data_IF_133271974255
#
_entry.id   IF_133271974255
#
_cell.length_a   1.000
_cell.length_b   1.000
_cell.length_c   1.000
_cell.angle_alpha   90.00
_cell.angle_beta   90.00
_cell.angle_gamma   90.00
#
_symmetry.space_group_name_H-M   'P 1'
#
loop_
_entity.id
_entity.type
_entity.pdbx_description
1 polymer ?
#
# COMPACT_ATOMS: atom_id res chain seq x y z
N UNK A 1 9.36 -11.53 -12.32
CA UNK A 1 8.45 -10.73 -10.94
C UNK A 1 8.61 -11.63 -9.83
N UNK A 2 8.35 -10.54 -8.68
CA UNK A 2 8.29 -11.42 -7.43
C UNK A 2 7.46 -10.52 -6.53
N UNK A 3 6.17 -11.67 -5.81
CA UNK A 3 5.58 -10.84 -5.48
C UNK A 3 5.92 -11.27 -3.93
N UNK A 4 5.42 -9.74 -2.95
CA UNK A 4 5.66 -9.76 -1.74
C UNK A 4 3.93 -9.34 -1.01
N UNK A 5 3.43 -9.54 0.14
CA UNK A 5 2.42 -9.50 0.90
C UNK A 5 2.72 -8.57 2.22
N UNK A 6 1.45 -8.07 2.34
CA UNK A 6 0.94 -7.27 3.41
C UNK A 6 -0.35 -7.09 4.07
N UNK A 7 -0.48 -6.56 4.83
CA UNK A 7 -1.67 -6.33 5.42
C UNK A 7 -1.65 -4.98 6.33
N UNK A 8 -3.06 -4.16 5.52
CA UNK A 8 -3.02 -2.92 6.32
C UNK A 8 -4.28 -2.37 6.62
N UNK A 9 -4.13 -1.00 7.61
CA UNK A 9 -6.06 -0.78 7.95
C UNK A 9 -6.29 -0.32 6.68
N UNK A 10 -7.73 0.11 6.93
CA UNK A 10 -8.69 0.84 6.32
C UNK A 10 -8.18 2.23 6.14
N UNK A 11 -8.19 2.78 5.62
CA UNK A 11 -9.03 4.45 5.68
C UNK A 11 -9.91 4.96 4.86
N UNK A 12 -11.26 5.38 5.27
CA UNK A 12 -12.55 5.70 4.30
C UNK A 12 -13.12 6.55 5.40
N UNK A 13 -14.17 6.88 4.93
CA UNK A 13 -15.37 7.65 5.60
C UNK A 13 -15.24 7.33 6.65
N UNK A 14 -14.95 6.41 7.44
CA UNK A 14 -15.50 5.93 8.77
C UNK A 14 -14.84 5.90 9.76
N UNK A 15 -13.35 6.33 8.94
CA UNK A 15 -12.24 6.82 10.12
C UNK A 15 -11.96 8.27 10.92
N UNK A 16 -12.45 7.80 11.97
CA UNK A 16 -12.30 9.35 12.74
C UNK A 16 -11.60 8.61 13.85
N UNK A 17 -10.15 8.22 13.72
CA UNK A 17 -9.39 8.66 15.29
C UNK A 17 -8.46 9.44 15.77
N UNK A 18 -8.23 10.21 16.43
CA UNK A 18 -7.45 11.20 16.99
C UNK A 18 -6.33 11.26 16.42
N UNK A 19 -5.87 12.71 15.23
CA UNK A 19 -4.87 13.54 14.77
C UNK A 19 -5.83 13.46 13.38
N UNK A 20 -5.75 12.44 12.17
CA UNK A 20 -6.24 13.10 10.93
C UNK A 20 -7.36 12.11 10.72
N UNK A 21 -8.85 12.49 10.77
CA UNK A 21 -10.35 11.76 10.58
C UNK A 21 -10.21 12.04 8.88
N UNK A 22 -11.10 11.15 8.02
CA UNK A 22 -11.07 11.29 6.22
C UNK A 22 -11.29 12.59 5.86
N UNK A 23 -12.08 13.40 6.93
CA UNK A 23 -12.37 14.73 6.59
C UNK A 23 -11.74 15.71 6.75
N UNK A 24 -10.88 15.58 7.53
CA UNK A 24 -9.55 16.24 7.75
C UNK A 24 -8.66 15.91 6.25
N UNK A 25 -8.23 15.04 6.23
CA UNK A 25 -7.29 14.65 5.35
C UNK A 25 -8.02 15.03 3.73
N UNK A 26 -9.49 15.02 3.53
CA UNK A 26 -9.93 14.92 1.88
C UNK A 26 -9.51 16.72 2.13
N UNK A 27 -9.52 17.37 3.18
CA UNK A 27 -9.58 18.78 3.05
C UNK A 27 -8.11 19.63 2.79
N UNK A 28 -7.08 18.62 3.81
CA UNK A 28 -6.19 19.11 3.60
C UNK A 28 -5.11 18.20 2.52
N UNK A 29 -5.68 17.07 1.76
CA UNK A 29 -4.80 16.51 0.48
C UNK A 29 -5.68 16.88 -0.56
N UNK A 30 -6.68 17.70 -0.77
CA UNK A 30 -7.42 18.23 -1.58
C UNK A 30 -8.20 17.10 -3.07
N UNK A 31 -7.84 15.80 -2.59
CA UNK A 31 -8.48 14.99 -3.03
C UNK A 31 -9.97 14.62 -3.06
N UNK A 32 -10.83 15.49 -3.57
CA UNK A 32 -12.28 15.21 -3.27
C UNK A 32 -12.82 14.12 -3.85
N UNK A 33 -12.52 13.11 -4.88
CA UNK A 33 -12.48 12.10 -5.20
C UNK A 33 -12.29 10.74 -4.90
N UNK A 34 -11.38 11.12 -3.67
CA UNK A 34 -11.51 9.45 -3.14
C UNK A 34 -12.70 8.58 -2.29
N UNK A 35 -12.98 7.69 -2.90
CA UNK A 35 -13.86 7.07 -1.91
C UNK A 35 -13.52 6.00 -0.84
N UNK A 36 -11.82 5.75 -0.90
CA UNK A 36 -11.10 4.90 0.28
C UNK A 36 -9.59 5.64 -0.41
N UNK A 37 -8.88 5.30 0.87
CA UNK A 37 -7.52 5.48 0.57
C UNK A 37 -6.77 3.85 0.41
N UNK A 38 -5.97 3.32 -0.16
CA UNK A 38 -5.26 2.27 -0.31
C UNK A 38 -3.88 2.66 -0.81
N UNK A 39 -3.39 3.02 0.44
CA UNK A 39 -2.09 3.77 0.03
C UNK A 39 -1.31 2.60 0.77
N UNK A 40 0.02 2.82 -0.03
CA UNK A 40 0.75 2.07 1.18
C UNK A 40 2.04 2.68 2.15
N UNK A 41 1.39 3.80 2.31
CA UNK A 41 1.99 4.85 3.53
C UNK A 41 1.54 3.88 4.73
N UNK A 42 2.45 4.16 5.84
CA UNK A 42 2.60 3.52 6.73
C UNK A 42 1.83 4.03 7.98
N UNK A 43 1.55 5.98 7.74
CA UNK A 43 0.86 6.90 8.26
C UNK A 43 -0.73 6.60 8.13
N UNK A 44 -1.11 6.57 7.06
CA UNK A 44 -2.16 6.48 6.28
C UNK A 44 -2.86 5.34 7.08
N UNK A 45 -2.35 4.42 6.25
CA UNK A 45 -2.69 2.74 6.57
C UNK A 45 -1.55 1.69 7.03
N UNK A 46 -2.00 1.71 8.36
CA UNK A 46 -1.30 1.12 9.29
C UNK A 46 -0.92 -0.28 8.82
N UNK A 47 0.79 -0.39 9.10
CA UNK A 47 0.89 -1.94 8.97
C UNK A 47 0.23 -3.02 9.90
N UNK A 48 -0.21 -3.88 9.77
CA UNK A 48 -1.21 -4.34 10.77
C UNK A 48 -0.58 -6.04 11.12
N UNK A 49 0.74 -6.55 10.69
CA UNK A 49 1.30 -7.63 10.67
C UNK A 49 2.54 -7.08 11.47
N UNK A 50 2.78 -7.86 12.60
CA UNK A 50 3.59 -7.89 13.39
C UNK A 50 5.02 -8.66 13.64
N UNK A 51 6.04 -8.77 13.01
CA UNK A 51 6.90 -9.77 13.15
C UNK A 51 7.48 -9.38 14.59
N UNK A 52 8.10 -10.95 14.74
CA UNK A 52 8.73 -11.13 16.35
C UNK A 52 10.33 -10.93 16.12
N UNK A 53 10.82 -10.06 16.08
CA UNK A 53 12.26 -9.41 15.89
C UNK A 53 13.46 -10.42 16.74
N UNK A 54 12.53 -10.97 17.87
CA UNK A 54 14.05 -11.51 18.28
C UNK A 54 13.66 -13.15 18.17
N UNK A 55 12.76 -13.29 17.24
CA UNK A 55 12.85 -14.43 16.41
C UNK A 55 13.48 -14.60 15.34
N UNK A 56 14.52 -15.38 15.52
CA UNK A 56 15.49 -15.84 14.27
C UNK A 56 14.76 -16.30 12.53
N UNK A 57 13.43 -16.87 12.79
CA UNK A 57 12.98 -17.42 12.14
C UNK A 57 12.29 -16.36 11.26
N UNK A 58 11.45 -15.54 11.99
CA UNK A 58 10.94 -14.34 11.44
C UNK A 58 11.46 -14.16 10.05
N UNK A 59 12.60 -13.41 10.16
CA UNK A 59 13.95 -12.34 9.41
C UNK A 59 14.00 -13.52 8.15
N UNK A 60 13.24 -15.06 8.18
CA UNK A 60 13.33 -15.34 6.58
C UNK A 60 12.18 -14.67 5.83
N UNK A 61 11.23 -14.09 6.73
CA UNK A 61 10.11 -13.86 5.87
C UNK A 61 10.16 -12.36 5.81
N UNK A 62 10.34 -11.29 5.99
CA UNK A 62 10.78 -9.67 6.47
C UNK A 62 11.47 -9.54 5.10
N UNK A 63 10.43 -8.76 4.29
CA UNK A 63 11.54 -8.19 2.95
C UNK A 63 12.45 -6.89 3.84
N UNK A 64 13.62 -7.04 3.02
CA UNK A 64 14.92 -6.11 3.41
C UNK A 64 15.10 -5.54 2.27
N UNK A 65 15.18 -3.84 1.64
CA UNK A 65 15.98 -3.64 1.10
C UNK A 65 16.93 -3.20 1.78
N UNK A 66 18.38 -2.81 1.35
CA UNK A 66 19.41 -1.52 2.14
C UNK A 66 19.40 -1.74 3.36
N UNK A 67 18.76 -2.59 3.89
CA UNK A 67 19.32 -2.72 5.71
C UNK A 67 17.58 -2.40 5.81
N UNK A 68 16.97 -1.85 5.55
CA UNK A 68 15.41 -1.11 5.17
C UNK A 68 14.40 -2.45 5.67
N UNK A 69 13.53 -2.41 6.75
CA UNK A 69 12.33 -3.47 6.74
C UNK A 69 11.37 -2.69 5.92
N UNK A 70 10.67 -3.33 4.73
CA UNK A 70 9.75 -2.54 3.87
C UNK A 70 8.26 -2.56 4.26
N UNK A 71 8.09 -3.38 5.45
CA UNK A 71 6.94 -3.71 5.68
C UNK A 71 6.35 -4.65 5.18
N UNK A 72 6.69 -5.24 3.88
CA UNK A 72 6.42 -6.44 3.27
C UNK A 72 7.03 -7.72 3.68
N UNK A 73 6.31 -9.02 3.24
CA UNK A 73 6.47 -10.48 3.55
C UNK A 73 6.60 -10.99 2.55
N UNK A 74 7.28 -12.04 2.64
CA UNK A 74 7.84 -12.91 1.47
C UNK A 74 6.63 -14.03 0.80
N UNK A 75 5.85 -14.24 2.20
CA UNK A 75 4.85 -15.35 2.28
C UNK A 75 3.02 -14.83 2.97
N UNK A 76 2.11 -15.02 2.19
CA UNK A 76 0.89 -15.07 2.66
C UNK A 76 0.66 -15.78 3.61
N UNK A 77 0.86 -17.02 4.19
CA UNK A 77 1.21 -17.68 5.19
C UNK A 77 1.50 -16.97 6.56
N UNK A 78 2.52 -16.48 6.02
CA UNK A 78 3.45 -15.27 7.39
C UNK A 78 2.56 -14.31 7.54
N UNK A 79 2.16 -13.49 6.66
CA UNK A 79 0.67 -12.39 7.01
C UNK A 79 -0.05 -13.17 7.72
N UNK A 80 -0.69 -13.78 7.92
CA UNK A 80 -1.76 -14.51 8.27
C UNK A 80 -1.59 -14.78 9.70
N UNK A 81 -0.35 -15.41 9.90
CA UNK A 81 0.04 -15.69 10.86
C UNK A 81 0.69 -14.27 12.45
N UNK A 82 0.69 -13.57 11.65
CA UNK A 82 1.32 -12.39 12.19
C UNK A 82 0.31 -11.08 11.94
N UNK A 83 -0.77 -11.17 11.67
CA UNK A 83 -1.94 -10.09 11.70
C UNK A 83 -2.38 -10.07 12.83
N UNK A 84 -2.64 -9.03 13.64
CA UNK A 84 -3.05 -8.31 14.55
C UNK A 84 -4.51 -8.16 14.73
N UNK A 85 -5.26 -7.74 13.49
CA UNK A 85 -6.56 -7.73 13.90
C UNK A 85 -7.51 -8.48 13.32
N UNK A 86 -8.64 -8.24 14.13
CA UNK A 86 -9.94 -9.20 13.24
C UNK A 86 -10.93 -8.58 12.47
N UNK A 87 -10.74 -6.92 12.30
CA UNK A 87 -11.66 -6.24 11.78
C UNK A 87 -11.03 -5.95 9.93
N UNK A 88 -12.02 -4.99 9.73
CA UNK A 88 -11.57 -4.78 8.05
C UNK A 88 -10.90 -4.26 7.71
N UNK A 89 -9.79 -4.65 6.73
CA UNK A 89 -8.23 -4.63 6.70
C UNK A 89 -8.39 -4.95 4.84
N UNK A 90 -7.02 -4.00 4.46
CA UNK A 90 -6.47 -4.48 3.01
C UNK A 90 -5.37 -5.71 3.35
N UNK A 91 -5.78 -6.72 2.24
CA UNK A 91 -4.82 -7.85 2.38
C UNK A 91 -4.32 -7.63 0.71
N UNK A 92 -2.87 -6.73 0.92
CA UNK A 92 -2.28 -6.52 -0.30
C UNK A 92 -0.86 -7.31 -1.13
N UNK A 93 -1.41 -7.62 -2.14
CA UNK A 93 0.44 -8.17 -3.13
C UNK A 93 0.71 -6.81 -3.94
N UNK A 94 1.95 -6.82 -3.97
CA UNK A 94 2.91 -6.11 -4.53
C UNK A 94 4.00 -6.59 -5.20
N UNK A 95 5.00 -5.86 -5.98
CA UNK A 95 5.55 -5.58 -7.29
C UNK A 95 6.16 -4.58 -7.09
N UNK A 96 7.73 -4.40 -6.68
CA UNK A 96 8.57 -3.62 -6.69
C UNK A 96 9.11 -3.30 -7.61
N UNK A 97 9.24 -2.08 -8.25
CA UNK A 97 9.83 -1.38 -9.58
C UNK A 97 9.38 -2.94 -10.68
N UNK A 98 8.39 -2.72 -10.77
CA UNK A 98 7.26 -3.96 -12.04
C UNK A 98 8.58 -3.69 -13.50
N UNK A 99 8.65 -4.27 -14.58
CA UNK A 99 9.95 -3.70 -15.05
C UNK A 99 8.62 -3.94 -16.44
N UNK A 100 7.51 -3.63 -16.58
CA UNK A 100 6.33 -3.91 -17.43
C UNK A 100 5.14 -3.44 -16.88
N UNK A 101 3.96 -3.06 -17.62
CA UNK A 101 2.84 -2.74 -17.60
C UNK A 101 1.70 -3.91 -16.38
N UNK A 102 1.73 -3.83 -15.39
CA UNK A 102 0.99 -4.68 -14.46
C UNK A 102 -0.76 -4.88 -14.40
N UNK A 103 -1.38 -4.13 -15.08
CA UNK A 103 -2.66 -4.01 -14.80
C UNK A 103 -3.48 -5.36 -15.62
N UNK A 104 -2.95 -5.76 -16.32
CA UNK A 104 -3.38 -7.10 -17.01
C UNK A 104 -3.07 -8.19 -16.52
N UNK A 105 -1.92 -8.24 -15.48
CA UNK A 105 -1.26 -9.42 -15.04
C UNK A 105 -2.33 -9.71 -14.03
N UNK A 106 -2.85 -11.19 -14.24
CA UNK A 106 -3.89 -11.97 -13.41
C UNK A 106 -3.21 -12.49 -12.42
N UNK A 107 -3.82 -12.12 -10.83
CA UNK A 107 -3.54 -12.49 -9.73
C UNK A 107 -4.28 -13.22 -9.04
N UNK A 108 -4.44 -14.50 -8.75
CA UNK A 108 -5.74 -15.32 -8.08
C UNK A 108 -6.15 -14.48 -7.35
N UNK A 109 -7.40 -14.53 -7.31
CA UNK A 109 -8.12 -14.00 -5.59
C UNK A 109 -8.09 -12.15 -5.70
N UNK A 110 -6.98 -11.44 -6.34
CA UNK A 110 -6.72 -10.27 -6.62
C UNK A 110 -7.04 -9.62 -7.58
N UNK A 111 -7.53 -8.16 -7.15
CA UNK A 111 -7.99 -7.48 -8.29
C UNK A 111 -6.43 -6.24 -8.34
N UNK A 112 -5.75 -6.03 -9.42
CA UNK A 112 -5.08 -4.84 -9.43
C UNK A 112 -5.75 -3.17 -9.13
N UNK A 113 -5.09 -2.63 -8.39
CA UNK A 113 -5.82 -1.41 -7.86
C UNK A 113 -4.81 -0.11 -7.96
N UNK A 114 -3.93 -0.16 -8.80
CA UNK A 114 -3.02 0.95 -8.89
C UNK A 114 -1.27 0.70 -8.85
N UNK A 115 -0.63 1.87 -8.88
CA UNK A 115 0.54 2.20 -8.67
C UNK A 115 0.80 2.86 -7.47
N UNK A 116 1.37 2.59 -6.38
CA UNK A 116 2.13 3.66 -5.44
C UNK A 116 3.20 3.96 -5.63
N UNK A 117 4.04 4.96 -5.13
CA UNK A 117 5.15 6.07 -5.03
C UNK A 117 5.48 5.87 -3.74
N UNK A 118 6.15 4.80 -3.24
CA UNK A 118 7.04 5.16 -1.87
C UNK A 118 8.22 5.56 -2.11
N UNK A 119 8.96 6.14 -0.60
CA UNK A 119 9.62 6.79 -0.47
C UNK A 119 11.01 5.83 -0.24
N UNK A 120 12.40 5.85 -0.11
CA UNK A 120 13.42 5.18 -0.34
C UNK A 120 13.44 4.16 0.80
N UNK A 121 12.60 4.76 2.05
CA UNK A 121 12.71 4.09 3.66
C UNK A 121 11.61 3.15 3.53
N UNK A 122 10.35 2.98 2.67
CA UNK A 122 9.47 2.51 2.16
C UNK A 122 8.29 2.95 3.10
N UNK A 123 8.27 3.83 3.86
CA UNK A 123 7.06 4.43 5.04
C UNK A 123 6.11 5.57 4.56
N UNK A 124 6.22 6.23 3.69
CA UNK A 124 5.33 7.46 3.05
C UNK A 124 5.87 7.16 1.42
N UNK A 125 4.35 7.60 0.73
CA UNK A 125 3.48 7.40 -0.47
C UNK A 125 3.73 9.09 -0.99
N UNK A 126 4.50 9.25 -1.74
CA UNK A 126 4.64 10.48 -2.57
C UNK A 126 3.01 11.11 -2.91
N UNK A 127 2.17 10.39 -3.19
CA UNK A 127 1.27 10.36 -3.43
C UNK A 127 0.30 10.63 -2.46
N UNK A 128 0.45 10.83 -1.12
CA UNK A 128 -1.22 10.57 -0.54
C UNK A 128 -0.82 11.24 0.59
N UNK A 129 0.98 11.25 1.09
CA UNK A 129 1.37 12.01 2.22
C UNK A 129 2.31 13.26 1.77
N UNK A 130 2.26 13.56 0.99
CA UNK A 130 3.31 14.39 0.67
C UNK A 130 3.35 16.02 0.13
N UNK A 131 2.06 16.04 0.18
CA UNK A 131 1.43 17.22 -0.14
C UNK A 131 1.76 18.06 -1.51
N UNK A 132 2.43 16.63 -2.56
CA UNK A 132 2.96 16.79 -3.71
C UNK A 132 2.17 17.18 -4.66
N UNK A 133 0.90 17.74 -4.67
CA UNK A 133 -0.12 18.30 -5.48
C UNK A 133 0.35 19.73 -6.41
N UNK A 134 1.48 19.79 -6.01
CA UNK A 134 1.74 21.62 -6.47
C UNK A 134 2.12 21.36 -8.02
N UNK A 135 3.26 20.96 -8.56
CA UNK A 135 3.65 20.78 -9.95
C UNK A 135 3.91 19.81 -11.01
N UNK A 136 3.81 18.44 -9.94
CA UNK A 136 4.63 17.19 -10.33
C UNK A 136 3.25 16.17 -10.84
N UNK A 137 2.58 16.32 -9.99
CA UNK A 137 1.19 15.59 -10.81
C UNK A 137 -0.02 16.15 -10.23
N UNK A 138 -1.54 16.04 -10.99
CA UNK A 138 -2.58 16.51 -10.21
C UNK A 138 -3.80 15.57 -9.51
N UNK A 139 -4.27 16.02 -8.48
CA UNK A 139 -5.23 15.06 -7.94
C UNK A 139 -6.24 14.29 -8.95
N UNK A 140 -6.10 14.33 -10.32
CA UNK A 140 -7.11 13.69 -11.44
C UNK A 140 -6.19 13.06 -11.97
N UNK A 141 -4.96 12.50 -11.64
CA UNK A 141 -4.02 11.38 -11.88
C UNK A 141 -3.95 10.11 -11.17
N UNK A 142 -4.96 10.81 -10.27
CA UNK A 142 -4.77 9.16 -9.05
C UNK A 142 -6.48 9.02 -9.10
N UNK A 143 -6.40 8.17 -9.15
CA UNK A 143 -8.11 6.86 -9.28
C UNK A 143 -8.47 7.28 -7.70
N UNK A 144 -9.81 7.08 -7.68
CA UNK A 144 -10.80 6.73 -6.35
C UNK A 144 -10.23 6.26 -5.12
N UNK A 145 -8.85 5.72 -5.00
CA UNK A 145 -8.28 4.49 -4.23
C UNK A 145 -7.27 5.29 -3.59
N UNK A 146 -6.50 6.62 -4.64
CA UNK A 146 -5.21 7.00 -4.25
C UNK A 146 -4.04 6.88 -5.12
N UNK A 147 -4.25 5.86 -6.25
CA UNK A 147 -3.18 5.67 -7.07
C UNK A 147 -3.12 6.10 -8.39
N UNK A 148 -2.03 5.61 -9.35
CA UNK A 148 -1.80 5.86 -10.40
C UNK A 148 -2.46 4.50 -10.81
N UNK A 149 -3.43 4.63 -12.20
CA UNK A 149 -3.39 3.65 -13.15
C UNK A 149 -2.80 3.13 -14.13
N UNK A 150 -2.04 4.25 -14.50
CA UNK A 150 -1.67 3.79 -15.60
C UNK A 150 0.21 3.84 -15.29
N UNK A 151 1.13 2.65 -16.03
CA UNK A 151 2.19 2.24 -15.90
C UNK A 151 3.07 3.15 -16.32
N UNK A 152 3.26 4.08 -17.89
CA UNK A 152 4.05 5.11 -17.69
C UNK A 152 4.03 6.33 -17.31
N UNK A 153 2.65 6.75 -16.88
CA UNK A 153 2.20 7.94 -15.64
C UNK A 153 3.27 8.16 -14.60
N UNK A 154 2.88 6.66 -13.83
CA UNK A 154 3.54 6.45 -12.17
C UNK A 154 5.37 6.47 -12.35
N UNK A 155 5.73 5.79 -13.60
CA UNK A 155 7.04 6.23 -13.68
C UNK A 155 7.44 7.66 -14.15
N UNK A 156 6.37 8.66 -15.05
CA UNK A 156 6.73 9.80 -15.40
C UNK A 156 6.91 10.62 -14.17
N UNK A 157 5.94 10.59 -13.26
CA UNK A 157 6.01 10.60 -12.14
C UNK A 157 7.13 11.08 -11.46
N UNK A 158 7.35 9.78 -11.07
CA UNK A 158 8.68 9.42 -10.24
C UNK A 158 9.96 10.43 -11.33
N UNK A 159 10.01 10.18 -12.01
CA UNK A 159 11.30 11.02 -12.55
C UNK A 159 11.14 12.58 -12.37
N UNK A 160 9.84 12.89 -12.68
CA UNK A 160 9.48 14.41 -12.94
C UNK A 160 9.86 14.64 -11.22
N UNK A 161 9.42 14.10 -9.84
CA UNK A 161 9.59 14.27 -8.26
C UNK A 161 11.28 14.44 -8.32
N UNK A 162 11.70 13.43 -8.98
CA UNK A 162 13.67 13.88 -8.66
C UNK A 162 14.15 14.41 -9.56
N UNK A 163 13.54 15.52 -10.52
CA UNK A 163 14.28 16.40 -11.24
C UNK A 163 13.60 17.48 -11.03
N UNK A 164 12.50 17.86 -10.08
CA UNK A 164 11.98 18.77 -10.06
C UNK A 164 12.45 19.04 -8.17
N UNK A 165 12.56 18.37 -7.39
CA UNK A 165 12.35 18.68 -5.86
C UNK A 165 13.62 17.60 -5.45
N UNK A 166 15.09 17.53 -5.99
CA UNK A 166 15.81 16.53 -5.72
C UNK A 166 16.35 16.38 -4.44
N UNK A 167 16.53 17.32 -3.98
CA UNK A 167 16.57 17.40 -2.03
C UNK A 167 15.68 17.05 -1.18
N UNK A 168 14.50 17.02 -1.67
CA UNK A 168 13.07 16.54 -0.75
C UNK A 168 13.09 15.20 -0.52
N UNK A 169 12.78 14.71 0.93
CA UNK A 169 12.83 13.75 1.01
C UNK A 169 12.21 12.77 0.01
N UNK A 170 10.96 13.08 -0.53
CA UNK A 170 10.21 11.81 -0.88
C UNK A 170 10.24 11.99 -2.83
N UNK A 171 11.43 12.58 -3.09
CA UNK A 171 12.13 12.98 -4.57
C UNK A 171 12.31 11.51 -5.30
N UNK A 172 12.84 10.90 -4.64
CA UNK A 172 13.52 9.69 -5.01
C UNK A 172 12.84 8.50 -4.00
N UNK A 173 11.74 8.12 -5.15
CA UNK A 173 10.74 7.20 -4.86
C UNK A 173 10.85 6.06 -5.73
N UNK A 174 10.45 4.59 -4.87
CA UNK A 174 10.41 3.42 -5.38
C UNK A 174 8.40 3.24 -6.37
N UNK A 175 8.37 2.90 -7.61
CA UNK A 175 7.18 2.55 -8.10
C UNK A 175 6.93 1.05 -7.55
N UNK A 176 5.58 0.76 -6.94
CA UNK A 176 4.97 -0.31 -6.68
C UNK A 176 3.93 -0.77 -7.32
N UNK A 177 3.51 -1.66 -7.84
CA UNK A 177 2.22 -2.05 -8.68
C UNK A 177 1.72 -3.46 -7.10
N UNK A 178 0.49 -2.71 -6.64
CA UNK A 178 -0.31 -3.16 -5.97
C UNK A 178 -1.86 -3.59 -6.60
N UNK A 179 -2.21 -5.13 -5.87
CA UNK A 179 -3.28 -5.70 -5.98
C UNK A 179 -4.04 -6.07 -4.67
N UNK A 180 -4.99 -5.76 -4.76
CA UNK A 180 -5.85 -6.02 -3.69
C UNK A 180 -6.61 -7.68 -3.11
N UNK A 181 -6.62 -8.31 -2.34
CA UNK A 181 -7.65 -9.54 -2.41
C UNK A 181 -9.23 -8.95 -2.53
N UNK A 182 -9.93 -9.84 -2.81
CA UNK A 182 -11.51 -9.23 -3.56
C UNK A 182 -12.20 -9.57 -2.11
N UNK A 183 -12.16 -10.34 -1.43
CA UNK A 183 -12.95 -10.60 -0.15
C UNK A 183 -12.29 -10.75 1.48
N UNK A 184 -10.89 -11.13 1.25
CA UNK A 184 -10.29 -11.40 2.55
C UNK A 184 -9.86 -10.35 3.42
N UNK A 185 -10.31 -9.45 4.76
CA UNK A 185 -10.21 -8.48 5.13
C UNK A 185 -11.70 -6.92 4.60
N UNK A 186 -11.87 -7.88 3.55
CA UNK A 186 -13.29 -6.28 3.09
C UNK A 186 -14.42 -6.68 4.12
N UNK A 187 -14.81 -7.69 5.06
CA UNK A 187 -15.78 -8.09 5.98
C UNK A 187 -15.06 -7.98 7.30
N UNK A 188 -15.85 -7.97 8.08
CA UNK A 188 -15.07 -8.42 9.85
C UNK A 188 -14.97 -9.82 10.03
N UNK A 189 -14.14 -10.40 10.04
CA UNK A 189 -13.95 -12.11 10.49
C UNK A 189 -15.09 -12.76 11.12
N UNK A 190 -15.51 -11.47 12.01
CA UNK A 190 -16.98 -12.89 13.29
C UNK A 190 -17.78 -12.99 12.11
N UNK A 191 -17.99 -12.17 10.82
CA UNK A 191 -19.48 -12.55 10.20
C UNK A 191 -19.90 -13.78 9.51
N UNK A 192 -18.03 -13.95 9.27
CA UNK A 192 -18.21 -15.74 8.08
C UNK A 192 -17.04 -16.14 8.80
N UNK A 193 -17.77 -17.61 10.20
CA UNK A 193 -16.91 -18.21 10.62
C UNK A 193 -16.57 -19.27 9.57
N UNK A 194 -15.65 -19.02 8.17
CA UNK A 194 -15.27 -19.87 7.38
C UNK A 194 -13.74 -19.76 7.68
N UNK A 195 -12.65 -20.86 8.08
CA UNK A 195 -11.41 -20.88 8.37
C UNK A 195 -10.65 -20.38 7.49
N UNK A 196 -9.96 -19.28 7.91
CA UNK A 196 -9.10 -18.64 7.04
C UNK A 196 -7.67 -19.90 6.53
N UNK A 197 -8.18 -21.27 7.12
CA UNK A 197 -7.26 -22.37 6.26
C UNK A 197 -7.19 -22.77 5.21
N UNK A 198 -8.76 -22.52 4.12
CA UNK A 198 -9.20 -22.92 3.18
C UNK A 198 -8.38 -22.02 1.91
N UNK A 199 -7.82 -20.82 2.18
CA UNK A 199 -6.85 -19.98 1.25
C UNK A 199 -5.87 -20.65 1.20
N UNK A 200 -5.24 -21.71 1.36
CA UNK A 200 -3.85 -21.91 1.20
C UNK A 200 -3.74 -23.25 0.72
N UNK A 201 -5.03 -24.06 -0.48
CA UNK A 201 -4.73 -24.83 -1.34
C UNK A 201 -4.63 -24.72 -2.50
#
# INVERSE_FOLDING_TARGET
MTFLYTARGTYDKTYDEDGMSWDKYIEWSKLTHLTELVSLDGMLNEILVEPDYDNADDWNFIHVVDQYQTGFFTTLEYVFKRIKTKDKFNLLTVVFEPDQDCKNIHVDDYEFVGYDLLDQDFSISALTNCGGFDETFLPTDLNDKGLIDDYSKAYGIKKRLLENNPEEHHADTNVIAVWRHKTIGRTNIDEKAEPLTRALH
#
